data_IF_270295433825
#
_entry.id   IF_270295433825
#
_cell.length_a   1.000
_cell.length_b   1.000
_cell.length_c   1.000
_cell.angle_alpha   90.00
_cell.angle_beta   90.00
_cell.angle_gamma   90.00
#
_symmetry.space_group_name_H-M   'P 1'
#
loop_
_entity.id
_entity.type
_entity.pdbx_description
1 polymer ?
#
# COMPACT_ATOMS: atom_id res chain seq x y z
N UNK A 1 -21.43 15.68 19.87
CA UNK A 1 -20.43 16.68 19.27
C UNK A 1 -20.43 16.77 17.96
N UNK A 2 -20.62 18.36 18.11
CA UNK A 2 -20.91 18.61 16.69
C UNK A 2 -19.99 18.85 15.72
N UNK A 3 -19.59 18.26 14.38
CA UNK A 3 -18.26 18.15 13.77
C UNK A 3 -18.26 19.94 12.98
N UNK A 4 -17.01 20.50 13.84
CA UNK A 4 -16.92 22.04 13.53
C UNK A 4 -16.50 21.84 11.62
N UNK A 5 -17.02 22.50 11.41
CA UNK A 5 -16.50 23.09 9.49
C UNK A 5 -15.03 24.25 10.06
N UNK A 6 -14.14 23.20 8.55
CA UNK A 6 -12.91 24.36 8.92
C UNK A 6 -13.46 25.91 8.74
N UNK A 7 -12.78 26.89 9.45
CA UNK A 7 -13.17 28.43 9.22
C UNK A 7 -13.24 28.87 7.62
N UNK A 8 -14.65 29.48 7.70
CA UNK A 8 -14.75 29.73 6.07
C UNK A 8 -15.50 28.48 5.14
N UNK A 9 -15.18 27.82 5.20
CA UNK A 9 -15.77 26.51 4.67
C UNK A 9 -17.62 26.01 5.24
N UNK A 10 -18.32 26.28 4.34
CA UNK A 10 -19.76 25.42 5.14
C UNK A 10 -19.22 23.80 4.48
N UNK A 11 -20.22 22.95 4.37
CA UNK A 11 -19.38 21.49 4.50
C UNK A 11 -20.71 21.50 2.86
N UNK A 12 -21.88 22.50 2.28
CA UNK A 12 -22.48 22.31 1.36
C UNK A 12 -21.33 22.66 0.06
N UNK A 13 -21.13 23.85 0.34
CA UNK A 13 -19.65 24.69 -0.35
C UNK A 13 -18.80 23.59 -0.32
N UNK A 14 -18.13 23.02 0.14
CA UNK A 14 -16.76 21.93 -0.08
C UNK A 14 -17.44 20.67 -0.84
N UNK A 15 -18.34 20.47 -0.43
CA UNK A 15 -19.18 19.08 -1.40
C UNK A 15 -19.47 19.55 -2.90
N UNK A 16 -19.97 20.72 -2.90
CA UNK A 16 -20.27 21.31 -4.37
C UNK A 16 -18.45 21.70 -4.96
N UNK A 17 -17.77 21.61 -4.25
CA UNK A 17 -16.29 21.80 -4.45
C UNK A 17 -15.34 20.95 -4.62
N UNK A 18 -16.51 19.24 -5.01
CA UNK A 18 -15.54 18.37 -4.78
C UNK A 18 -14.61 18.31 -3.61
N UNK A 19 -14.24 19.12 -2.70
CA UNK A 19 -13.21 19.00 -1.31
C UNK A 19 -13.70 18.19 -0.58
N UNK A 20 -12.23 17.78 0.39
CA UNK A 20 -12.62 16.80 1.52
C UNK A 20 -12.96 17.44 2.59
N UNK A 21 -13.45 17.36 2.90
CA UNK A 21 -13.84 17.78 4.36
C UNK A 21 -13.50 17.04 5.58
N UNK A 22 -12.64 17.61 6.67
CA UNK A 22 -12.39 17.03 7.57
C UNK A 22 -13.18 17.34 9.54
N UNK A 23 -13.67 16.14 9.73
CA UNK A 23 -14.38 16.11 11.09
C UNK A 23 -13.41 16.26 12.38
N UNK A 24 -13.40 16.86 13.60
CA UNK A 24 -12.72 16.39 14.85
C UNK A 24 -13.54 15.62 15.34
N UNK A 25 -13.96 14.69 15.34
CA UNK A 25 -14.31 13.44 15.78
C UNK A 25 -13.73 12.18 16.67
N UNK A 26 -13.84 11.78 17.57
CA UNK A 26 -13.38 11.23 18.34
C UNK A 26 -12.39 9.75 17.90
N UNK A 27 -13.39 9.89 16.64
CA UNK A 27 -13.04 8.81 15.12
C UNK A 27 -12.68 9.87 14.10
N UNK A 28 -11.71 9.56 13.92
CA UNK A 28 -11.11 10.51 12.44
C UNK A 28 -11.74 9.69 11.35
N UNK A 29 -12.56 11.12 11.21
CA UNK A 29 -13.52 10.55 9.72
C UNK A 29 -13.27 11.97 8.74
N UNK A 30 -13.39 11.43 6.96
CA UNK A 30 -12.71 12.65 6.42
C UNK A 30 -14.53 12.39 5.43
N UNK A 31 -15.62 13.01 5.39
CA UNK A 31 -16.11 13.06 4.27
C UNK A 31 -15.57 13.56 3.31
N UNK A 32 -15.73 12.54 1.87
CA UNK A 32 -15.93 13.48 0.64
C UNK A 32 -16.58 12.97 -0.46
N UNK A 33 -17.54 14.12 -1.09
CA UNK A 33 -18.00 13.85 -2.38
C UNK A 33 -17.41 13.48 -3.52
N UNK A 34 -18.34 12.28 -4.13
CA UNK A 34 -17.87 11.65 -5.10
C UNK A 34 -19.14 11.86 -6.25
N UNK A 35 -18.84 12.12 -7.70
CA UNK A 35 -19.49 12.89 -8.30
C UNK A 35 -19.80 10.90 -8.56
N UNK A 36 -21.84 10.39 -8.73
CA UNK A 36 -22.10 9.63 -8.78
C UNK A 36 -21.75 9.47 -10.52
N UNK A 37 -21.73 8.01 -10.97
CA UNK A 37 -22.01 7.44 -12.49
C UNK A 37 -23.49 8.23 -12.91
N UNK A 38 -24.59 8.40 -11.87
CA UNK A 38 -26.10 9.21 -12.17
C UNK A 38 -26.12 10.30 -12.12
N UNK A 39 -25.15 11.37 -11.88
CA UNK A 39 -25.08 12.51 -11.27
C UNK A 39 -25.54 12.92 -10.32
N UNK A 40 -25.24 11.79 -9.13
CA UNK A 40 -25.54 11.76 -7.78
C UNK A 40 -24.13 12.30 -7.15
N UNK A 41 -24.22 12.72 -5.88
CA UNK A 41 -22.91 12.79 -5.38
C UNK A 41 -23.13 11.64 -3.93
N UNK A 42 -22.25 10.80 -3.84
CA UNK A 42 -22.23 10.06 -2.15
C UNK A 42 -21.26 10.52 -1.55
N UNK A 43 -20.99 11.38 -0.49
CA UNK A 43 -20.45 10.83 0.84
C UNK A 43 -20.32 10.20 1.55
N UNK A 44 -18.73 9.41 1.37
CA UNK A 44 -18.17 8.50 2.24
C UNK A 44 -17.70 9.18 2.87
N UNK A 45 -17.47 8.58 4.06
CA UNK A 45 -16.70 9.09 5.51
C UNK A 45 -15.33 8.13 5.63
N UNK A 46 -14.21 8.28 6.63
CA UNK A 46 -13.45 7.96 6.87
C UNK A 46 -12.05 7.50 6.26
N UNK A 47 -10.88 7.88 7.26
CA UNK A 47 -9.48 8.00 7.04
C UNK A 47 -9.20 7.41 8.19
N UNK A 48 -7.75 6.77 8.34
CA UNK A 48 -7.02 6.48 9.23
C UNK A 48 -6.42 7.69 10.01
N UNK A 49 -6.65 8.30 9.36
CA UNK A 49 -6.15 9.70 9.69
C UNK A 49 -6.20 10.74 8.71
N UNK A 50 -7.17 11.38 8.88
CA UNK A 50 -7.81 12.81 8.03
C UNK A 50 -7.18 14.00 8.40
N UNK A 51 -5.84 13.62 8.45
CA UNK A 51 -4.82 14.80 8.36
C UNK A 51 -4.18 15.06 7.25
N UNK A 52 -3.99 13.69 6.78
CA UNK A 52 -2.91 13.44 5.47
C UNK A 52 -3.69 13.78 4.40
N UNK A 53 -2.75 14.98 3.32
CA UNK A 53 -2.71 15.30 2.13
C UNK A 53 -3.15 14.03 0.98
N UNK A 54 -4.60 14.55 0.44
CA UNK A 54 -4.70 13.45 -0.49
C UNK A 54 -3.63 13.23 -1.80
N UNK A 55 -3.69 12.07 -2.40
CA UNK A 55 -2.83 11.56 -3.21
C UNK A 55 -2.72 12.81 -4.96
N UNK A 56 -4.06 13.23 -4.79
CA UNK A 56 -4.21 14.19 -5.61
C UNK A 56 -3.41 15.84 -5.46
N UNK A 57 -3.58 16.26 -3.95
CA UNK A 57 -2.83 16.97 -3.66
C UNK A 57 -1.66 16.81 -3.71
N UNK A 58 -0.81 16.24 -3.22
CA UNK A 58 0.88 16.18 -4.07
C UNK A 58 0.85 15.86 -5.21
N UNK A 59 0.05 14.87 -5.79
CA UNK A 59 0.91 14.86 -7.36
C UNK A 59 0.51 16.54 -7.85
N UNK A 60 -0.46 17.38 -7.41
CA UNK A 60 -0.77 18.88 -7.71
C UNK A 60 0.66 19.76 -7.28
N UNK A 61 1.03 18.94 -6.19
CA UNK A 61 2.25 19.51 -5.76
C UNK A 61 3.86 19.43 -6.47
N UNK A 62 3.75 18.11 -6.77
CA UNK A 62 5.22 17.50 -7.46
C UNK A 62 4.56 16.09 -8.29
N UNK A 63 4.14 16.40 -9.55
CA UNK A 63 3.47 15.54 -10.66
C UNK A 63 4.12 14.03 -10.80
N UNK A 64 5.72 13.68 -10.25
CA UNK A 64 5.98 12.68 -10.07
C UNK A 64 5.58 11.46 -9.21
N UNK A 65 4.24 10.50 -9.78
CA UNK A 65 3.92 9.83 -9.04
C UNK A 65 4.21 8.85 -7.79
N UNK A 66 5.84 8.28 -8.58
CA UNK A 66 6.21 7.41 -7.80
C UNK A 66 7.09 7.92 -6.42
N UNK A 67 6.48 9.08 -6.68
CA UNK A 67 7.41 9.95 -4.96
C UNK A 67 6.33 10.57 -3.81
N UNK A 68 4.85 9.85 -4.62
CA UNK A 68 3.56 10.50 -3.71
C UNK A 68 3.98 10.13 -1.89
N UNK A 69 4.60 8.60 -1.80
CA UNK A 69 4.49 8.87 -0.14
C UNK A 69 6.17 9.31 0.76
N UNK A 70 6.94 10.03 -0.08
CA UNK A 70 8.48 10.32 -0.16
C UNK A 70 8.20 11.40 0.39
N UNK A 71 8.82 11.57 2.21
CA UNK A 71 9.08 12.35 2.85
C UNK A 71 9.94 13.89 2.98
N UNK A 72 11.31 12.76 2.13
CA UNK A 72 12.09 14.10 0.88
C UNK A 72 11.54 15.20 0.12
N UNK A 73 10.56 14.86 -0.35
CA UNK A 73 9.91 15.37 -1.33
C UNK A 73 8.91 16.19 -0.94
N UNK A 74 7.65 15.49 0.09
CA UNK A 74 6.72 16.52 0.39
C UNK A 74 6.66 16.82 1.80
N UNK A 75 7.84 16.06 2.61
CA UNK A 75 7.74 16.01 3.81
C UNK A 75 7.12 15.36 4.92
N UNK A 76 6.99 15.17 6.30
CA UNK A 76 6.52 13.89 6.76
C UNK A 76 5.07 14.31 6.77
N UNK A 77 4.15 13.57 6.83
CA UNK A 77 2.47 13.20 6.67
C UNK A 77 2.07 14.15 7.96
N UNK A 78 1.29 14.86 8.10
CA UNK A 78 0.46 15.80 9.21
C UNK A 78 -0.26 14.40 9.85
N UNK A 79 -0.03 13.52 9.31
CA UNK A 79 -0.67 12.40 10.55
C UNK A 79 0.49 12.24 11.95
N UNK A 80 0.13 12.13 12.87
CA UNK A 80 1.26 11.35 13.92
C UNK A 80 2.23 10.42 12.83
N UNK A 81 3.30 10.91 12.88
CA UNK A 81 4.39 10.43 12.69
C UNK A 81 4.68 9.03 13.77
N UNK A 82 4.32 7.62 13.48
CA UNK A 82 4.19 6.76 13.89
C UNK A 82 6.03 6.19 14.47
N UNK A 83 6.76 6.45 15.57
CA UNK A 83 7.54 6.31 16.06
C UNK A 83 7.97 5.22 16.97
N UNK A 84 9.37 4.34 16.39
CA UNK A 84 9.49 2.94 17.40
C UNK A 84 10.84 2.89 17.35
N UNK A 85 11.58 1.93 18.03
CA UNK A 85 12.86 1.53 17.84
C UNK A 85 12.66 -0.08 17.40
N UNK A 86 13.71 -0.73 16.71
CA UNK A 86 13.86 -2.24 16.05
C UNK A 86 13.50 -2.66 17.50
N UNK A 87 12.38 -3.95 17.62
CA UNK A 87 11.99 -4.71 18.86
C UNK A 87 10.99 -4.03 19.47
N UNK A 88 10.55 -3.12 19.48
CA UNK A 88 9.53 -2.19 20.21
C UNK A 88 7.98 -3.02 20.19
N UNK A 89 7.35 -3.18 21.41
CA UNK A 89 6.09 -3.59 21.25
C UNK A 89 5.58 -2.81 20.41
N UNK A 90 4.50 -2.72 19.34
CA UNK A 90 3.65 -2.15 19.31
C UNK A 90 2.14 -2.52 19.28
N UNK A 91 0.92 -2.03 19.65
CA UNK A 91 -0.43 -2.50 19.71
C UNK A 91 -1.36 -1.31 18.62
N UNK A 92 -1.63 -1.65 17.89
CA UNK A 92 -2.41 -0.97 16.80
C UNK A 92 -3.89 -1.33 17.54
N UNK A 93 -4.54 -0.68 18.04
CA UNK A 93 -5.81 -0.25 18.19
C UNK A 93 -6.96 -0.01 17.56
N UNK A 94 -7.16 -0.69 16.87
CA UNK A 94 -8.29 -0.11 15.71
C UNK A 94 -9.31 -0.01 15.35
N UNK A 95 -10.00 0.67 15.45
CA UNK A 95 -11.53 1.21 15.69
C UNK A 95 -12.16 1.68 14.13
N UNK A 96 -13.05 1.05 13.88
CA UNK A 96 -14.03 1.76 12.66
C UNK A 96 -15.59 2.16 13.36
N UNK A 97 -15.15 3.55 13.36
CA UNK A 97 -16.27 4.41 13.70
C UNK A 97 -17.14 4.74 12.50
N UNK A 98 -17.62 3.85 11.43
CA UNK A 98 -17.97 4.56 10.29
C UNK A 98 -19.01 3.65 9.81
N UNK A 99 -20.23 4.51 9.22
CA UNK A 99 -21.71 4.28 9.03
C UNK A 99 -22.17 2.84 7.91
N UNK A 100 -21.09 3.50 6.57
CA UNK A 100 -21.37 3.25 5.55
C UNK A 100 -20.50 2.48 4.49
N UNK A 101 -19.38 2.27 4.64
CA UNK A 101 -18.63 1.53 4.29
C UNK A 101 -17.31 0.53 5.26
N UNK A 102 -16.99 -0.12 4.79
CA UNK A 102 -15.97 -1.32 5.13
C UNK A 102 -14.26 -0.77 4.52
N UNK A 103 -13.23 -1.10 5.57
CA UNK A 103 -11.87 -0.47 5.54
C UNK A 103 -10.98 -2.17 5.20
N UNK A 104 -9.89 -1.43 5.14
CA UNK A 104 -9.00 -2.58 4.88
C UNK A 104 -7.53 -1.41 5.70
N UNK A 105 -7.06 -2.22 6.52
CA UNK A 105 -6.36 -1.91 7.01
C UNK A 105 -4.77 -2.59 7.23
N UNK A 106 -3.75 -1.89 6.56
CA UNK A 106 -2.44 -2.47 5.79
C UNK A 106 -1.47 -2.23 6.78
N UNK A 107 -0.13 -2.42 7.16
CA UNK A 107 0.74 -2.36 7.68
C UNK A 107 1.84 -3.16 6.89
N UNK A 108 2.37 -2.59 5.85
CA UNK A 108 3.67 -2.87 4.74
C UNK A 108 5.19 -3.50 6.30
N UNK A 109 5.17 -4.66 5.90
CA UNK A 109 6.42 -5.02 6.24
C UNK A 109 5.87 -5.67 7.60
N UNK A 110 5.18 -5.76 8.21
CA UNK A 110 4.85 -5.66 9.66
C UNK A 110 3.56 -7.14 9.90
N UNK A 111 3.71 -8.28 10.95
CA UNK A 111 2.50 -9.10 10.41
C UNK A 111 2.11 -9.13 11.97
N UNK A 112 0.70 -9.55 12.35
CA UNK A 112 -0.02 -8.98 13.21
C UNK A 112 -1.24 -10.75 13.37
N UNK A 113 -1.62 -10.86 14.37
CA UNK A 113 -2.51 -11.76 14.22
C UNK A 113 -3.94 -11.07 14.82
N UNK A 114 -4.81 -11.29 13.90
CA UNK A 114 -6.20 -10.56 13.78
C UNK A 114 -6.75 -11.33 15.31
N UNK A 115 -6.73 -12.59 15.18
CA UNK A 115 -7.03 -13.09 16.62
C UNK A 115 -6.17 -13.59 17.58
N UNK A 116 -5.51 -11.97 18.19
CA UNK A 116 -4.12 -11.70 19.22
C UNK A 116 -4.24 -12.63 19.77
N UNK A 117 -5.40 -13.59 20.92
CA UNK A 117 -4.83 -14.36 21.83
C UNK A 117 -5.11 -16.18 21.32
N UNK A 118 -5.31 -16.43 20.17
CA UNK A 118 -5.36 -17.41 19.68
C UNK A 118 -4.14 -17.79 19.00
N UNK A 119 -3.31 -18.47 19.45
CA UNK A 119 -1.67 -19.10 18.79
C UNK A 119 -2.47 -19.59 17.38
N UNK A 120 -3.60 -20.16 16.87
CA UNK A 120 -3.85 -20.56 15.84
C UNK A 120 -4.16 -19.63 14.76
N UNK A 121 -4.34 -18.55 14.94
CA UNK A 121 -4.79 -17.02 14.31
C UNK A 121 -3.70 -17.07 13.03
N UNK A 122 -4.23 -16.96 11.82
CA UNK A 122 -2.88 -16.74 10.68
C UNK A 122 -2.25 -15.56 10.98
N UNK A 123 -1.09 -15.31 10.88
CA UNK A 123 -0.50 -13.72 10.50
C UNK A 123 -0.44 -13.13 9.06
N UNK A 124 -1.08 -11.61 9.33
CA UNK A 124 -1.46 -11.32 7.85
C UNK A 124 -0.92 -9.79 8.71
N UNK A 125 -0.59 -9.48 7.32
CA UNK A 125 -0.36 -7.49 7.48
C UNK A 125 -1.35 -6.94 7.00
N UNK A 126 -2.28 -7.69 7.13
CA UNK A 126 -3.90 -6.69 6.62
C UNK A 126 -5.36 -7.33 7.10
N UNK A 127 -5.87 -6.52 7.62
CA UNK A 127 -7.07 -6.89 8.05
C UNK A 127 -7.88 -6.33 7.48
N UNK A 128 -9.77 -6.72 6.94
CA UNK A 128 -10.57 -5.99 6.74
C UNK A 128 -11.33 -5.42 8.01
N UNK A 129 -12.12 -4.06 8.05
CA UNK A 129 -12.20 -3.86 9.69
C UNK A 129 -13.63 -3.64 8.80
N UNK A 130 -15.00 -4.14 8.85
CA UNK A 130 -16.27 -3.46 9.28
C UNK A 130 -17.02 -2.53 10.24
N UNK A 131 -18.05 -2.02 9.88
CA UNK A 131 -18.90 -1.30 10.64
C UNK A 131 -18.87 -1.69 12.24
N UNK A 132 -18.26 -0.27 12.84
CA UNK A 132 -17.83 -0.79 14.71
C UNK A 132 -17.27 -2.14 14.93
N UNK A 133 -16.55 -2.68 14.17
CA UNK A 133 -15.63 -3.62 14.30
C UNK A 133 -14.21 -2.82 15.07
N UNK A 134 -13.89 -3.56 16.37
CA UNK A 134 -12.33 -2.97 16.64
C UNK A 134 -11.70 -4.27 16.61
N UNK A 135 -10.45 -4.06 16.61
CA UNK A 135 -9.26 -5.08 16.62
C UNK A 135 -8.10 -4.69 17.82
N UNK A 136 -7.40 -5.47 18.46
CA UNK A 136 -6.43 -5.31 18.90
C UNK A 136 -4.93 -6.01 17.65
N UNK A 137 -4.35 -5.32 17.25
CA UNK A 137 -2.98 -5.96 16.52
C UNK A 137 -2.15 -5.20 16.67
N UNK A 138 -1.55 -6.43 17.73
CA UNK A 138 -0.08 -6.76 18.05
C UNK A 138 0.81 -7.24 17.01
N UNK A 139 1.92 -6.59 16.89
CA UNK A 139 3.47 -6.68 16.44
C UNK A 139 4.71 -6.05 17.10
N UNK A 140 5.77 -6.32 16.14
CA UNK A 140 6.96 -5.78 16.40
C UNK A 140 7.71 -4.90 15.66
N UNK A 141 8.12 -3.79 15.93
CA UNK A 141 8.32 -2.66 15.20
C UNK A 141 10.24 -3.26 14.02
N UNK A 142 10.06 -2.91 13.03
CA UNK A 142 10.87 -3.72 12.26
C UNK A 142 10.40 -4.54 11.60
N UNK A 143 9.37 -4.94 11.82
CA UNK A 143 9.33 -6.81 11.28
C UNK A 143 9.79 -8.31 11.69
N UNK A 144 9.59 -9.08 11.14
CA UNK A 144 10.02 -10.20 11.13
C UNK A 144 11.63 -10.13 10.80
N UNK A 145 11.62 -8.95 9.61
CA UNK A 145 12.74 -9.14 9.10
C UNK A 145 13.85 -7.71 9.95
N UNK A 146 13.44 -7.63 11.17
CA UNK A 146 14.32 -6.40 12.12
C UNK A 146 14.90 -5.44 11.82
N UNK A 147 14.34 -4.65 10.84
CA UNK A 147 14.97 -3.78 9.94
C UNK A 147 14.81 -2.42 10.30
N UNK A 148 15.41 -1.17 10.54
CA UNK A 148 14.67 0.16 10.61
C UNK A 148 14.63 0.68 8.91
N UNK A 149 13.72 1.76 9.11
CA UNK A 149 12.67 2.35 8.45
C UNK A 149 12.10 3.05 8.08
N UNK A 150 11.61 3.43 6.76
CA UNK A 150 9.80 3.96 6.53
C UNK A 150 9.20 3.11 6.46
N UNK A 151 8.06 2.54 6.56
CA UNK A 151 7.23 1.38 6.17
C UNK A 151 5.97 2.31 6.17
N UNK A 152 5.21 2.34 5.20
CA UNK A 152 3.58 2.63 4.90
C UNK A 152 2.76 2.03 5.59
N UNK A 153 1.69 2.48 6.21
CA UNK A 153 0.27 1.93 6.99
C UNK A 153 -0.79 2.66 5.88
N UNK A 154 -1.58 1.66 5.45
CA UNK A 154 -2.71 2.88 4.82
C UNK A 154 -4.30 1.75 4.60
N UNK A 155 -5.00 2.19 4.23
CA UNK A 155 -6.11 1.68 3.44
C UNK A 155 -6.26 0.92 2.13
N UNK A 156 -6.26 -0.45 2.38
CA UNK A 156 -6.04 -1.32 0.87
C UNK A 156 -6.81 -1.02 -0.12
N UNK A 157 -8.41 0.06 0.38
CA UNK A 157 -9.14 0.45 -0.57
C UNK A 157 -8.34 1.54 -1.49
N UNK A 158 -8.71 1.69 -2.92
CA UNK A 158 -7.38 2.50 -3.38
C UNK A 158 -8.10 3.89 -3.35
N UNK A 159 -9.68 3.91 -3.25
CA UNK A 159 -9.72 5.11 -3.14
C UNK A 159 -9.98 6.01 -1.86
N UNK A 160 -9.70 5.39 -0.59
CA UNK A 160 -9.24 5.70 0.26
C UNK A 160 -7.96 5.88 0.72
N UNK A 161 -7.15 5.27 0.01
CA UNK A 161 -5.66 5.73 -0.20
C UNK A 161 -5.60 6.88 -0.84
N UNK A 162 -5.90 7.01 -1.72
CA UNK A 162 -6.52 8.21 -2.57
C UNK A 162 -6.50 9.27 -2.05
N UNK A 163 -7.19 9.56 -1.24
CA UNK A 163 -8.23 10.37 -0.35
C UNK A 163 -7.05 10.71 1.22
N UNK A 164 -6.28 10.03 1.13
CA UNK A 164 -5.37 10.36 2.42
C UNK A 164 -5.29 9.30 3.81
N UNK A 165 -5.99 8.21 3.42
CA UNK A 165 -6.32 7.71 4.45
C UNK A 165 -4.81 6.83 4.34
N UNK A 166 -3.58 7.41 4.90
CA UNK A 166 -2.28 6.44 4.85
C UNK A 166 -1.17 7.24 6.02
N UNK A 167 -0.25 6.34 6.30
CA UNK A 167 0.70 7.27 7.36
C UNK A 167 1.58 6.51 7.32
N UNK A 168 2.76 6.75 8.15
CA UNK A 168 4.29 6.42 8.02
C UNK A 168 4.47 5.71 9.15
N UNK A 169 5.20 4.66 9.91
CA UNK A 169 5.82 4.16 10.78
C UNK A 169 7.13 4.46 10.64
N UNK A 170 7.89 4.83 11.23
CA UNK A 170 9.20 5.44 11.61
C UNK A 170 10.09 4.30 12.52
N UNK A 171 11.06 3.21 11.99
CA UNK A 171 11.47 2.34 12.88
C UNK A 171 12.85 2.64 13.23
N UNK A 172 13.63 3.11 14.45
CA UNK A 172 14.90 3.42 14.48
C UNK A 172 15.68 2.16 15.00
N UNK A 173 17.28 2.17 14.67
CA UNK A 173 17.78 1.13 14.89
C UNK A 173 18.91 2.00 15.67
N UNK A 174 18.97 3.25 16.02
CA UNK A 174 19.75 4.32 16.82
C UNK A 174 18.96 5.15 17.79
N UNK A 175 19.01 5.06 18.87
CA UNK A 175 18.51 6.22 19.88
C UNK A 175 18.41 7.47 19.40
N UNK A 176 17.22 7.98 19.56
CA UNK A 176 17.20 9.12 19.20
C UNK A 176 16.58 10.48 20.23
N UNK A 177 17.25 11.59 20.51
CA UNK A 177 17.35 12.31 21.05
C UNK A 177 15.39 12.64 21.66
N UNK A 178 14.65 12.36 20.95
CA UNK A 178 13.53 13.06 21.33
C UNK A 178 12.79 11.82 21.89
N UNK A 179 12.97 10.83 21.75
CA UNK A 179 12.36 9.36 21.71
C UNK A 179 12.63 8.95 22.47
N UNK A 180 12.17 8.48 23.95
CA UNK A 180 12.30 7.56 25.21
C UNK A 180 12.53 6.11 24.48
N UNK A 181 13.19 5.52 24.92
CA UNK A 181 13.25 3.45 24.35
C UNK A 181 11.91 3.46 25.24
N UNK A 182 11.96 2.22 25.58
CA UNK A 182 10.65 1.14 25.97
C UNK A 182 11.15 1.05 27.18
N UNK A 183 10.41 0.68 28.01
CA UNK A 183 11.17 -0.18 29.43
C UNK A 183 11.35 -1.96 28.71
N UNK A 184 12.40 -2.37 29.32
CA UNK A 184 12.87 -3.73 28.36
C UNK A 184 13.71 -4.03 26.85
N UNK A 185 13.36 -2.74 26.41
CA UNK A 185 14.58 -2.30 25.04
C UNK A 185 15.01 -0.93 24.51
N UNK A 186 15.90 -0.57 26.16
CA UNK A 186 16.70 0.43 26.04
C UNK A 186 17.45 0.54 25.45
N UNK A 187 18.04 -0.51 24.57
CA UNK A 187 19.30 -0.21 23.72
C UNK A 187 18.71 -1.19 22.50
N UNK A 188 18.17 -0.10 21.45
CA UNK A 188 17.42 -0.61 20.08
C UNK A 188 18.43 -1.61 19.63
N UNK A 189 17.66 -2.69 19.22
CA UNK A 189 18.36 -4.00 17.93
C UNK A 189 19.04 -2.79 16.98
N UNK A 190 20.07 -3.38 16.46
CA UNK A 190 20.64 -2.77 15.01
C UNK A 190 20.15 -4.06 13.88
N UNK A 191 19.68 -2.78 12.66
CA UNK A 191 19.19 -3.60 11.99
C UNK A 191 20.01 -4.95 11.23
N UNK A 192 19.19 -5.74 11.10
CA UNK A 192 19.80 -6.85 10.21
C UNK A 192 20.53 -6.87 9.08
N UNK A 193 21.73 -7.12 9.13
CA UNK A 193 22.72 -7.03 8.11
C UNK A 193 21.73 -7.80 6.67
N UNK A 194 21.11 -8.82 6.28
CA UNK A 194 20.61 -9.12 5.30
C UNK A 194 19.55 -9.96 5.61
N UNK A 195 18.18 -9.59 4.77
CA UNK A 195 16.84 -10.07 5.09
C UNK A 195 16.90 -11.52 4.95
N UNK A 196 17.72 -12.03 3.81
CA UNK A 196 17.44 -13.51 3.70
C UNK A 196 18.65 -14.61 4.53
N UNK A 197 17.59 -15.44 5.28
CA UNK A 197 18.83 -16.02 6.21
C UNK A 197 19.79 -16.95 5.63
N UNK A 198 20.96 -17.11 6.17
CA UNK A 198 22.15 -18.17 5.75
C UNK A 198 21.75 -19.30 5.01
N UNK A 199 22.15 -19.40 3.83
CA UNK A 199 22.00 -21.17 3.52
C UNK A 199 19.99 -21.24 2.93
N UNK A 200 19.48 -19.82 3.07
CA UNK A 200 17.97 -20.03 2.30
C UNK A 200 18.15 -20.31 0.92
N UNK A 201 17.11 -20.96 0.38
CA UNK A 201 17.38 -21.75 -0.81
C UNK A 201 16.37 -20.09 -1.67
N UNK A 202 17.11 -20.04 -2.62
CA UNK A 202 16.86 -18.39 -4.02
C UNK A 202 15.65 -19.07 -5.11
N UNK A 203 14.80 -18.39 -4.79
CA UNK A 203 14.48 -17.83 -6.19
C UNK A 203 14.28 -17.15 -6.87
N UNK A 204 14.82 -17.14 -8.46
CA UNK A 204 15.10 -16.07 -9.52
C UNK A 204 13.60 -15.52 -10.50
N UNK A 205 13.11 -14.85 -10.56
CA UNK A 205 12.39 -14.19 -11.34
C UNK A 205 13.10 -12.88 -12.54
N UNK A 206 12.60 -13.13 -13.61
CA UNK A 206 12.90 -11.73 -14.02
C UNK A 206 11.22 -11.26 -15.04
N UNK A 207 11.12 -10.44 -14.38
CA UNK A 207 9.51 -10.00 -14.87
C UNK A 207 9.66 -8.49 -15.58
N UNK A 208 9.22 -8.60 -16.51
CA UNK A 208 8.65 -7.07 -17.61
C UNK A 208 7.58 -6.39 -16.89
N UNK A 209 7.32 -5.14 -17.16
CA UNK A 209 6.58 -4.49 -17.03
C UNK A 209 6.00 -3.63 -18.26
N UNK A 210 5.29 -4.22 -19.55
CA UNK A 210 4.90 -3.52 -20.65
C UNK A 210 3.34 -3.41 -20.76
N UNK A 211 3.01 -2.26 -22.02
CA UNK A 211 2.33 -1.87 -22.62
C UNK A 211 1.54 -3.03 -23.30
N UNK A 212 -0.03 -3.33 -23.12
CA UNK A 212 -0.67 -4.20 -24.14
C UNK A 212 -2.01 -3.74 -24.32
N UNK A 213 -2.64 -3.90 -25.68
CA UNK A 213 -4.12 -3.72 -25.45
C UNK A 213 -4.62 -4.90 -24.63
N UNK A 214 -5.27 -4.77 -23.38
CA UNK A 214 -6.37 -5.53 -22.83
C UNK A 214 -8.19 -5.48 -23.39
N UNK A 215 -8.15 -6.51 -24.05
CA UNK A 215 -10.15 -6.52 -23.97
C UNK A 215 -10.34 -7.32 -22.31
N UNK A 216 -11.06 -7.00 -21.65
CA UNK A 216 -11.62 -8.31 -20.41
C UNK A 216 -12.72 -9.30 -21.02
N UNK A 217 -13.07 -9.03 -21.88
CA UNK A 217 -13.66 -10.43 -22.63
C UNK A 217 -14.06 -10.22 -23.88
N UNK A 218 -12.74 -10.31 -24.67
CA UNK A 218 -12.21 -10.81 -25.90
C UNK A 218 -13.24 -11.96 -27.03
N UNK A 219 -14.19 -12.41 -25.98
CA UNK A 219 -14.94 -13.69 -26.64
C UNK A 219 -16.79 -13.42 -26.57
N UNK A 220 -17.21 -12.58 -25.68
CA UNK A 220 -18.37 -12.57 -25.82
C UNK A 220 -18.22 -10.61 -25.99
N UNK A 221 -19.58 -9.97 -26.53
CA UNK A 221 -20.30 -8.43 -26.44
C UNK A 221 -20.51 -8.13 -24.73
N UNK A 222 -19.48 -8.79 -23.72
CA UNK A 222 -19.70 -8.17 -22.91
C UNK A 222 -19.90 -6.97 -22.23
N UNK A 223 -20.56 -6.03 -22.22
CA UNK A 223 -20.48 -4.79 -21.86
C UNK A 223 -20.96 -4.41 -20.33
N UNK A 224 -20.16 -3.52 -19.87
CA UNK A 224 -20.54 -3.45 -18.39
C UNK A 224 -21.87 -2.53 -18.60
N UNK A 225 -22.76 -2.79 -18.07
CA UNK A 225 -24.00 -1.20 -18.59
C UNK A 225 -23.92 -0.46 -17.63
N UNK A 226 -23.36 0.32 -17.56
CA UNK A 226 -22.63 1.67 -16.71
C UNK A 226 -24.06 2.39 -16.72
N UNK A 227 -24.95 2.13 -17.26
CA UNK A 227 -26.60 3.00 -17.23
C UNK A 227 -27.38 2.20 -18.40
N UNK A 228 -28.32 2.10 -17.54
CA UNK A 228 -29.56 1.15 -18.90
C UNK A 228 -29.26 1.21 -20.18
N UNK A 229 -29.02 2.67 -20.26
CA UNK A 229 -29.00 2.70 -21.87
C UNK A 229 -27.50 2.54 -22.37
N UNK A 230 -26.18 2.77 -22.09
CA UNK A 230 -24.88 2.45 -22.59
C UNK A 230 -24.17 1.70 -22.24
N UNK A 231 -24.11 0.45 -23.48
CA UNK A 231 -23.09 -0.59 -23.07
C UNK A 231 -21.75 -0.26 -23.38
N UNK A 232 -21.12 -0.79 -22.98
CA UNK A 232 -19.46 0.13 -22.49
C UNK A 232 -18.73 -1.32 -22.89
N UNK A 233 -17.97 -1.70 -23.77
CA UNK A 233 -16.91 -2.07 -23.64
C UNK A 233 -15.93 -2.29 -22.89
N UNK A 234 -15.45 -3.03 -22.09
CA UNK A 234 -13.91 -3.06 -20.86
C UNK A 234 -13.02 -3.13 -21.61
N UNK A 235 -12.19 -2.25 -22.42
CA UNK A 235 -11.33 -2.11 -23.24
C UNK A 235 -10.33 -0.91 -22.49
N UNK A 236 -8.58 -1.89 -22.72
CA UNK A 236 -7.94 -0.54 -22.57
C UNK A 236 -7.06 -0.78 -23.46
N UNK A 237 -6.45 0.11 -24.21
CA UNK A 237 -6.01 0.18 -25.47
C UNK A 237 -4.11 -0.17 -25.27
N UNK A 238 -4.02 0.68 -23.85
CA UNK A 238 -2.60 1.38 -23.60
C UNK A 238 -2.34 0.58 -21.94
N UNK A 239 -3.15 -1.39 -21.11
CA UNK A 239 -3.01 -1.36 -20.42
C UNK A 239 -1.57 -1.56 -20.24
N UNK A 240 -1.55 -1.56 -18.85
CA UNK A 240 0.17 -1.54 -18.13
C UNK A 240 -0.30 -2.94 -17.22
N UNK A 241 0.59 -4.25 -17.77
CA UNK A 241 0.81 -5.29 -17.43
C UNK A 241 1.92 -5.71 -17.18
N UNK A 242 2.15 -6.89 -15.76
CA UNK A 242 3.42 -7.53 -15.35
C UNK A 242 3.51 -9.18 -16.54
N UNK A 243 4.68 -9.36 -16.88
CA UNK A 243 4.97 -10.51 -17.55
C UNK A 243 6.37 -11.41 -17.22
N UNK A 244 6.39 -12.44 -17.51
CA UNK A 244 7.70 -13.21 -17.34
C UNK A 244 8.65 -13.25 -18.15
N UNK A 245 9.59 -12.37 -18.57
CA UNK A 245 9.91 -12.05 -19.18
C UNK A 245 9.68 -12.97 -21.03
N UNK A 246 10.36 -14.67 -20.33
CA UNK A 246 10.17 -15.37 -21.36
C UNK A 246 8.80 -15.38 -22.13
N UNK A 247 7.69 -14.83 -21.45
CA UNK A 247 6.32 -15.21 -21.99
C UNK A 247 5.86 -13.84 -22.56
N UNK A 248 6.73 -12.60 -22.38
CA UNK A 248 6.31 -11.00 -22.67
C UNK A 248 5.82 -11.31 -23.95
N UNK A 249 6.43 -12.12 -25.21
CA UNK A 249 5.54 -11.99 -26.57
C UNK A 249 4.14 -12.47 -26.06
N UNK A 250 4.13 -13.74 -25.81
CA UNK A 250 2.99 -14.24 -25.20
C UNK A 250 1.70 -13.48 -24.63
N UNK A 251 1.65 -12.84 -24.00
CA UNK A 251 0.87 -11.97 -23.44
C UNK A 251 0.81 -11.16 -23.93
N UNK A 252 1.63 -10.26 -25.05
CA UNK A 252 1.30 -9.42 -26.02
C UNK A 252 0.66 -9.54 -26.87
N UNK A 253 0.89 -10.55 -27.21
CA UNK A 253 0.23 -10.96 -28.75
C UNK A 253 -1.24 -12.01 -28.67
N UNK A 254 -1.44 -12.19 -27.18
CA UNK A 254 -2.99 -13.12 -27.31
C UNK A 254 -4.36 -12.24 -27.22
N UNK A 255 -4.10 -10.79 -27.43
CA UNK A 255 -5.50 -9.85 -27.41
C UNK A 255 -6.57 -10.76 -25.95
N UNK A 256 -5.84 -11.78 -25.77
CA UNK A 256 -6.77 -12.87 -24.82
C UNK A 256 -6.42 -11.94 -23.73
N UNK A 257 -7.34 -12.03 -22.45
CA UNK A 257 -6.42 -11.62 -21.23
C UNK A 257 -5.50 -12.22 -20.67
N UNK A 258 -4.80 -11.23 -20.47
CA UNK A 258 -3.17 -12.30 -20.14
C UNK A 258 -3.73 -12.36 -18.53
N UNK A 259 -3.07 -13.97 -18.23
CA UNK A 259 -3.33 -14.33 -16.69
C UNK A 259 -2.63 -13.79 -15.91
N UNK A 260 -3.01 -12.89 -14.96
CA UNK A 260 -2.83 -12.18 -13.70
C UNK A 260 -1.31 -13.05 -13.35
N UNK A 261 0.06 -12.25 -13.35
CA UNK A 261 1.51 -12.70 -13.09
C UNK A 261 0.88 -13.53 -11.76
N UNK A 262 1.66 -14.63 -12.02
CA UNK A 262 1.76 -15.73 -10.49
C UNK A 262 3.03 -16.27 -10.28
N UNK A 263 3.62 -15.75 -9.56
CA UNK A 263 4.86 -16.38 -9.05
C UNK A 263 4.80 -17.30 -7.83
N UNK A 264 5.47 -18.51 -8.16
CA UNK A 264 5.09 -19.47 -6.60
C UNK A 264 6.94 -19.19 -6.29
N UNK A 265 6.67 -19.50 -4.77
CA UNK A 265 7.69 -19.87 -3.96
C UNK A 265 7.15 -20.43 -2.37
N UNK A 266 8.42 -21.52 -1.86
CA UNK A 266 8.02 -21.77 -1.02
C UNK A 266 8.48 -21.05 0.65
N UNK A 267 7.50 -21.67 2.02
CA UNK A 267 8.06 -20.78 3.05
C UNK A 267 9.64 -20.95 2.76
N UNK A 268 10.46 -20.07 3.46
CA UNK A 268 11.72 -20.32 3.67
C UNK A 268 12.50 -19.84 2.32
N UNK A 269 12.00 -19.40 1.35
CA UNK A 269 12.95 -19.16 0.28
C UNK A 269 12.91 -17.80 -0.24
N UNK A 270 14.49 -17.47 -0.08
CA UNK A 270 14.50 -15.94 -0.53
C UNK A 270 14.47 -15.70 -2.20
N UNK A 271 13.35 -14.83 -3.00
CA UNK A 271 12.49 -14.50 -3.79
C UNK A 271 13.61 -13.13 -3.92
N UNK A 272 14.15 -13.24 -5.64
CA UNK A 272 14.61 -12.56 -6.31
C UNK A 272 13.99 -12.02 -7.20
N UNK A 273 13.21 -10.95 -7.50
CA UNK A 273 12.57 -10.64 -8.69
C UNK A 273 13.50 -9.36 -9.46
N UNK A 274 13.76 -10.21 -10.93
CA UNK A 274 14.31 -9.19 -11.52
C UNK A 274 13.37 -8.50 -12.43
N UNK A 275 12.55 -7.08 -11.69
CA UNK A 275 11.75 -5.85 -12.58
C UNK A 275 12.41 -5.48 -14.14
N UNK A 276 12.36 -4.97 -15.35
CA UNK A 276 13.01 -4.37 -16.16
C UNK A 276 11.72 -3.77 -16.79
N UNK A 277 11.75 -2.55 -16.63
CA UNK A 277 10.83 -1.61 -16.93
C UNK A 277 10.88 -1.08 -18.44
N UNK A 278 9.62 -1.51 -19.09
CA UNK A 278 9.50 -1.61 -20.56
C UNK A 278 8.23 -0.63 -21.08
N UNK A 279 8.13 -0.06 -20.05
CA UNK A 279 6.78 0.74 -20.32
C UNK A 279 6.99 2.01 -21.51
N UNK A 280 6.29 2.79 -21.97
CA UNK A 280 6.38 3.65 -23.09
C UNK A 280 6.58 5.07 -21.87
N UNK A 281 5.88 5.15 -20.62
CA UNK A 281 6.25 5.83 -19.74
C UNK A 281 5.99 5.23 -18.24
N UNK A 282 5.97 6.26 -17.58
CA UNK A 282 5.56 5.78 -16.04
C UNK A 282 6.63 4.94 -14.91
N UNK A 283 7.21 4.82 -14.45
CA UNK A 283 7.94 4.16 -13.63
C UNK A 283 6.67 3.06 -13.41
N UNK A 284 7.83 2.28 -12.67
CA UNK A 284 7.27 0.62 -12.60
C UNK A 284 7.65 -0.02 -10.84
N UNK A 285 6.86 -0.54 -10.90
CA UNK A 285 7.32 -1.05 -9.09
C UNK A 285 7.12 -2.65 -8.64
N UNK A 286 7.63 -3.37 -7.75
CA UNK A 286 7.15 -4.15 -7.37
C UNK A 286 7.04 -4.16 -5.98
N UNK A 287 5.89 -4.00 -4.79
CA UNK A 287 5.65 -3.87 -3.24
C UNK A 287 4.84 -5.24 -3.36
N UNK A 288 5.20 -6.01 -2.71
CA UNK A 288 4.61 -7.50 -1.86
C UNK A 288 4.11 -7.30 -0.44
N UNK A 289 3.18 -8.01 -0.19
CA UNK A 289 2.16 -7.69 0.85
C UNK A 289 2.45 -8.94 1.80
N UNK A 290 2.40 -9.46 2.99
CA UNK A 290 2.63 -10.47 3.02
C UNK A 290 3.94 -11.38 3.07
N UNK A 291 5.10 -10.73 2.86
CA UNK A 291 6.69 -11.39 2.92
C UNK A 291 7.76 -9.77 3.54
N UNK A 292 8.29 -10.64 3.97
CA UNK A 292 9.40 -9.70 4.64
C UNK A 292 10.11 -8.47 3.65
N UNK A 293 11.03 -8.15 3.59
CA UNK A 293 11.81 -7.39 2.66
C UNK A 293 12.40 -5.95 3.67
N UNK A 294 13.40 -5.78 2.68
CA UNK A 294 14.40 -4.95 3.51
C UNK A 294 13.17 -3.11 2.84
N UNK A 295 12.95 -2.39 4.03
CA UNK A 295 12.73 -1.29 3.31
C UNK A 295 13.66 -0.05 2.89
N UNK A 296 14.87 -0.32 2.90
CA UNK A 296 15.86 0.58 2.38
C UNK A 296 16.08 0.56 0.92
N UNK A 297 15.81 -0.96 0.41
CA UNK A 297 15.93 -1.31 -0.90
C UNK A 297 14.85 -1.53 -1.80
N UNK A 298 13.43 -2.46 -1.25
CA UNK A 298 13.32 -3.53 -1.60
C UNK A 298 12.04 -3.46 -1.27
N UNK A 299 11.23 -2.47 -1.05
CA UNK A 299 10.11 -1.88 -0.74
C UNK A 299 9.01 -1.84 -1.94
N UNK A 300 9.64 -1.67 -2.52
CA UNK A 300 9.04 -0.88 -3.93
C UNK A 300 8.03 -0.39 -3.98
N UNK A 301 8.12 1.42 -3.02
CA UNK A 301 7.45 2.37 -2.92
C UNK A 301 8.39 3.43 -1.85
N UNK A 302 8.44 4.66 -2.72
CA UNK A 302 9.22 5.80 -2.15
C UNK A 302 8.55 6.13 -0.39
N UNK A 303 8.86 5.26 0.74
CA UNK A 303 8.15 5.89 1.32
C UNK A 303 9.06 6.86 2.53
N UNK A 304 8.80 8.23 3.08
CA UNK A 304 9.49 8.72 3.97
C UNK A 304 10.56 9.12 3.57
N UNK A 305 11.52 8.77 4.31
CA UNK A 305 12.93 8.93 3.98
C UNK A 305 13.86 7.88 3.91
N UNK A 306 13.81 6.61 3.54
CA UNK A 306 13.90 5.53 2.97
C UNK A 306 15.27 6.19 1.89
N UNK A 307 16.54 5.63 1.81
CA UNK A 307 17.14 6.00 0.65
C UNK A 307 16.81 4.93 -0.81
N UNK A 308 17.45 5.90 -1.83
CA UNK A 308 17.33 5.50 -3.21
C UNK A 308 16.35 5.80 -3.96
N UNK A 309 15.97 5.61 -4.46
CA UNK A 309 14.63 5.04 -5.58
C UNK A 309 14.30 3.18 -5.54
N UNK A 310 13.07 3.35 -4.79
CA UNK A 310 12.45 2.03 -5.10
C UNK A 310 11.76 1.81 -6.43
N UNK A 311 11.34 2.37 -7.14
CA UNK A 311 10.64 2.31 -8.11
C UNK A 311 11.66 2.32 -9.30
N UNK A 312 11.00 1.69 -10.96
CA UNK A 312 11.97 1.30 -11.55
C UNK A 312 11.40 2.33 -12.70
N UNK A 313 12.32 3.46 -13.42
CA UNK A 313 12.43 3.79 -14.57
C UNK A 313 11.95 3.30 -15.83
N UNK A 314 11.94 3.63 -16.88
CA UNK A 314 11.34 3.04 -18.38
C UNK A 314 13.09 3.08 -18.77
N UNK A 315 12.82 2.03 -19.80
CA UNK A 315 14.02 1.36 -19.95
C UNK A 315 14.91 0.59 -18.75
N UNK A 316 14.85 1.05 -17.54
CA UNK A 316 15.82 0.43 -16.34
C UNK A 316 15.21 -0.84 -15.67
N UNK A 317 16.06 -1.39 -15.37
CA UNK A 317 15.54 -2.55 -13.92
C UNK A 317 16.37 -2.66 -12.66
N UNK A 318 15.99 -3.09 -11.80
CA UNK A 318 15.79 -3.55 -10.00
C UNK A 318 15.53 -4.78 -9.65
N UNK A 319 16.16 -5.27 -9.43
CA UNK A 319 16.32 -6.54 -8.47
C UNK A 319 15.29 -6.53 -7.26
N UNK A 320 14.31 -6.64 -6.87
CA UNK A 320 13.24 -6.68 -5.32
C UNK A 320 13.43 -7.84 -4.48
N UNK A 321 14.29 -8.00 -3.28
CA UNK A 321 14.70 -9.06 -2.19
C UNK A 321 13.53 -9.18 -1.56
N UNK A 322 12.76 -10.55 -1.38
CA UNK A 322 11.70 -10.84 -0.26
C UNK A 322 12.78 -12.40 0.07
N UNK A 323 11.51 -11.88 1.58
CA UNK A 323 12.00 -13.54 2.17
C UNK A 323 10.31 -14.27 2.38
N UNK A 324 10.20 -15.38 2.29
CA UNK A 324 8.89 -16.46 2.34
C UNK A 324 8.72 -16.53 3.47
N UNK A 325 8.73 -15.67 4.73
CA UNK A 325 8.76 -15.53 6.33
C UNK A 325 7.97 -16.91 6.56
N UNK A 326 8.35 -17.77 7.50
CA UNK A 326 7.43 -18.84 7.89
C UNK A 326 5.94 -18.40 8.87
N UNK A 327 6.31 -17.29 9.84
CA UNK A 327 5.05 -16.83 10.56
C UNK A 327 4.35 -16.26 9.80
N UNK A 328 4.67 -15.78 8.14
CA UNK A 328 3.06 -15.53 7.45
C UNK A 328 2.84 -16.89 6.60
N UNK A 329 1.51 -17.57 7.41
CA UNK A 329 0.73 -18.84 7.70
C UNK A 329 -0.07 -18.32 6.59
N UNK A 330 0.15 -17.79 5.13
CA UNK A 330 -0.66 -17.28 4.22
C UNK A 330 -0.39 -18.17 2.92
N UNK A 331 -1.41 -18.23 2.19
CA UNK A 331 -1.25 -19.28 1.23
C UNK A 331 -0.66 -18.26 -0.09
N UNK A 332 -1.13 -17.08 0.05
CA UNK A 332 -0.56 -16.48 -1.47
C UNK A 332 -0.14 -14.70 -0.77
N UNK A 333 0.45 -13.89 -1.33
CA UNK A 333 1.02 -12.75 -1.19
C UNK A 333 0.31 -11.63 -2.75
N UNK A 334 -0.15 -10.58 -2.51
CA UNK A 334 -0.65 -9.67 -2.83
C UNK A 334 0.77 -8.58 -3.95
N UNK A 335 1.26 -8.96 -4.98
CA UNK A 335 1.90 -8.16 -5.70
C UNK A 335 1.27 -6.69 -5.84
N UNK A 336 1.92 -5.86 -5.78
CA UNK A 336 1.17 -4.42 -6.31
C UNK A 336 2.32 -3.25 -6.96
N UNK A 337 1.56 -2.40 -7.65
CA UNK A 337 2.31 -1.30 -8.46
C UNK A 337 2.47 0.34 -7.78
N UNK A 338 3.46 0.58 -7.45
CA UNK A 338 2.88 2.05 -7.08
C UNK A 338 4.34 2.86 -7.67
N UNK A 339 4.54 2.77 -8.87
CA UNK A 339 5.49 3.29 -9.75
C UNK A 339 4.90 4.53 -9.71
N UNK A 340 3.56 4.17 -10.46
CA UNK A 340 2.59 5.20 -10.98
C UNK A 340 1.33 5.35 -10.95
N UNK A 341 1.23 5.62 -9.45
CA UNK A 341 0.23 5.04 -8.19
C UNK A 341 -1.11 6.36 -8.51
#
# INVERSE_FOLDING_TARGET
>A
VTAGNPPGLSRENAIAAGQSISFQMPSTMIEVAFPHLNGGTHTTGGAFNFRNASLAARLKSNPDASKLFSSKVHGDPSTPLLRAYIGDSILFRLLSGMQNETHTFVVSGHGYRPERYDGNSRVTNTIHVGIAERYDLATTAGGYQEMAGDYLYYNGRTSKLSEGSWGIIRVHDKLQKDLKPLPGNEKPKSSAKKLCPKGAPVKNFSVVAINTALKFNPNTEDYIEVDFERKLQLANADARIFALEGEMAKAAADGKRPHPLTLRANIGECIKIKLTNRLKEGNASIHANNVAFDPMDSQGINVGNNPGDQTVKPGKSKVYTFFAHHDFNINGALLWDFGDA
#
